data_IF_433675712697
#
_entry.id   IF_433675712697
#
_cell.length_a   1.000
_cell.length_b   1.000
_cell.length_c   1.000
_cell.angle_alpha   90.00
_cell.angle_beta   90.00
_cell.angle_gamma   90.00
#
_symmetry.space_group_name_H-M   'P 1'
#
loop_
_entity.id
_entity.type
_entity.pdbx_description
1 polymer ?
#
# COMPACT_ATOMS: atom_id res chain seq x y z
N UNK A 1 -24.16 11.98 77.43
CA UNK A 1 -24.74 12.92 76.18
C UNK A 1 -24.05 12.19 75.21
N UNK A 2 -24.67 11.35 74.36
CA UNK A 2 -23.38 11.23 73.23
C UNK A 2 -23.29 12.24 71.50
N UNK A 3 -22.23 12.44 70.79
CA UNK A 3 -22.29 12.38 69.73
C UNK A 3 -23.28 13.33 68.98
N UNK A 4 -22.16 13.82 67.92
CA UNK A 4 -22.48 13.75 66.42
C UNK A 4 -21.09 13.90 65.35
N UNK A 5 -20.31 12.89 65.00
CA UNK A 5 -19.49 12.71 64.67
C UNK A 5 -19.83 12.86 63.08
N UNK A 6 -18.88 14.27 62.34
CA UNK A 6 -19.25 14.26 60.49
C UNK A 6 -19.03 13.34 60.08
N UNK A 7 -19.92 13.01 58.88
CA UNK A 7 -19.58 11.62 58.22
C UNK A 7 -18.30 12.00 57.00
N UNK A 8 -17.04 11.47 57.61
CA UNK A 8 -15.94 11.89 56.40
C UNK A 8 -15.94 10.57 55.31
N UNK A 9 -17.02 9.82 55.78
CA UNK A 9 -16.72 8.27 55.00
C UNK A 9 -17.05 7.91 53.28
N UNK A 10 -18.35 8.75 53.88
CA UNK A 10 -19.00 9.02 52.17
C UNK A 10 -17.89 9.96 50.90
N UNK A 11 -16.96 10.52 51.35
CA UNK A 11 -16.05 11.47 50.32
C UNK A 11 -14.88 9.89 50.22
N UNK A 12 -14.35 9.31 50.59
CA UNK A 12 -13.76 8.84 50.37
C UNK A 12 -13.94 7.31 49.25
N UNK A 13 -14.95 6.93 49.87
CA UNK A 13 -15.29 5.56 49.01
C UNK A 13 -15.91 6.10 47.18
N UNK A 14 -16.59 7.17 47.15
CA UNK A 14 -16.65 8.12 46.08
C UNK A 14 -15.30 8.18 45.20
N UNK A 15 -13.76 8.02 45.74
CA UNK A 15 -12.76 8.82 45.64
C UNK A 15 -12.04 7.29 44.93
N UNK A 16 -12.16 6.25 45.66
CA UNK A 16 -11.92 4.97 45.70
C UNK A 16 -12.84 3.65 44.54
N UNK A 17 -14.18 4.80 44.09
CA UNK A 17 -14.53 3.94 43.10
C UNK A 17 -14.74 4.77 42.04
N UNK A 18 -13.81 6.10 41.81
CA UNK A 18 -13.61 6.32 40.87
C UNK A 18 -11.93 5.96 40.20
N UNK A 19 -11.41 5.94 41.43
CA UNK A 19 -9.82 4.98 41.15
C UNK A 19 -9.67 3.87 40.57
N UNK A 20 -11.30 2.49 40.83
CA UNK A 20 -11.32 0.95 40.39
C UNK A 20 -12.03 1.26 39.10
N UNK A 21 -12.44 2.33 38.43
CA UNK A 21 -13.00 2.38 37.12
C UNK A 21 -11.94 3.13 36.06
N UNK A 22 -10.92 3.82 36.93
CA UNK A 22 -9.77 4.05 35.54
C UNK A 22 -8.94 3.21 35.23
N UNK A 23 -8.91 1.59 35.83
CA UNK A 23 -8.00 0.55 36.02
C UNK A 23 -8.39 -0.35 34.97
N UNK A 24 -7.45 -0.54 33.72
CA UNK A 24 -7.84 -1.57 32.82
C UNK A 24 -8.50 -1.21 31.41
N UNK A 25 -8.55 0.61 31.37
CA UNK A 25 -8.79 0.49 29.61
C UNK A 25 -7.72 0.54 28.85
N UNK A 26 -7.65 -1.04 28.56
CA UNK A 26 -6.45 -1.59 27.73
C UNK A 26 -6.67 -0.76 26.41
N UNK A 27 -5.55 -0.17 26.36
CA UNK A 27 -5.06 0.55 24.60
C UNK A 27 -4.96 -0.70 23.69
N UNK A 28 -5.77 -1.68 23.79
CA UNK A 28 -5.48 -2.59 22.87
C UNK A 28 -6.52 -2.52 21.15
N UNK A 29 -8.17 -2.33 22.42
CA UNK A 29 -9.15 -1.80 21.11
C UNK A 29 -9.27 -0.91 20.13
N UNK A 30 -8.00 -0.12 19.90
CA UNK A 30 -7.55 0.21 18.58
C UNK A 30 -6.69 0.01 17.33
N UNK A 31 -6.24 -1.61 18.00
CA UNK A 31 -5.32 -2.35 17.37
C UNK A 31 -6.29 -3.08 16.49
N UNK A 32 -7.38 -3.86 17.52
CA UNK A 32 -7.86 -4.85 17.04
C UNK A 32 -8.52 -4.40 16.04
N UNK A 33 -9.35 -3.21 16.06
CA UNK A 33 -10.11 -2.22 14.64
C UNK A 33 -9.57 -2.25 13.67
N UNK A 34 -7.76 -1.43 13.77
CA UNK A 34 -6.81 -1.87 12.67
C UNK A 34 -6.52 -2.67 11.97
N UNK A 35 -6.50 -3.67 12.74
CA UNK A 35 -6.24 -5.12 12.14
C UNK A 35 -7.31 -5.87 11.67
N UNK A 36 -8.49 -5.72 11.73
CA UNK A 36 -9.80 -6.09 10.79
C UNK A 36 -9.95 -5.49 10.00
N UNK A 37 -9.80 -3.70 9.52
CA UNK A 37 -9.65 -3.32 8.24
C UNK A 37 -8.77 -3.56 7.40
N UNK A 38 -7.88 -3.93 8.26
CA UNK A 38 -6.59 -4.32 7.21
C UNK A 38 -6.44 -5.82 6.34
N UNK A 39 -6.99 -6.64 7.75
CA UNK A 39 -7.53 -7.79 6.95
C UNK A 39 -8.54 -7.91 5.89
N UNK A 40 -9.13 -6.96 5.87
CA UNK A 40 -10.11 -7.30 4.45
C UNK A 40 -9.58 -6.79 3.46
N UNK A 41 -8.47 -5.60 2.99
CA UNK A 41 -7.64 -5.28 2.10
C UNK A 41 -6.55 -6.56 1.96
N UNK A 42 -5.76 -6.84 3.32
CA UNK A 42 -4.83 -7.95 2.31
C UNK A 42 -5.91 -9.36 2.00
N UNK A 43 -6.70 -9.53 2.22
CA UNK A 43 -6.97 -10.92 1.87
C UNK A 43 -8.08 -10.89 0.76
N UNK A 44 -8.69 -9.03 -0.09
CA UNK A 44 -8.80 -8.72 -1.20
C UNK A 44 -7.78 -8.70 -1.94
N UNK A 45 -7.01 -7.95 -1.40
CA UNK A 45 -5.87 -8.14 -2.79
C UNK A 45 -5.27 -8.95 -3.18
N UNK A 46 -4.63 -9.96 -2.21
CA UNK A 46 -4.11 -11.62 -2.26
C UNK A 46 -4.89 -12.03 -3.53
N UNK A 47 -6.65 -12.42 -3.51
CA UNK A 47 -7.40 -12.49 -3.86
C UNK A 47 -7.68 -12.23 -5.43
N UNK A 48 -7.47 -10.91 -4.85
CA UNK A 48 -7.50 -9.85 -6.55
C UNK A 48 -6.42 -10.53 -7.77
N UNK A 49 -4.99 -10.15 -7.20
CA UNK A 49 -3.77 -10.25 -7.77
C UNK A 49 -3.85 -12.00 -8.29
N UNK A 50 -4.05 -13.13 -7.78
CA UNK A 50 -4.24 -14.09 -8.43
C UNK A 50 -5.05 -14.57 -9.12
N UNK A 51 -6.67 -13.85 -8.74
CA UNK A 51 -7.64 -14.12 -9.64
C UNK A 51 -7.94 -13.36 -10.97
N UNK A 52 -6.98 -12.40 -11.24
CA UNK A 52 -7.00 -11.57 -12.41
C UNK A 52 -6.07 -12.87 -13.38
N UNK A 53 -5.24 -13.70 -12.87
CA UNK A 53 -4.46 -14.37 -13.65
C UNK A 53 -4.83 -16.08 -13.48
N UNK A 54 -6.26 -16.27 -13.40
CA UNK A 54 -6.78 -17.60 -13.36
C UNK A 54 -6.56 -18.33 -12.18
N UNK A 55 -5.62 -18.01 -11.09
CA UNK A 55 -5.47 -18.65 -9.92
C UNK A 55 -6.25 -18.26 -8.55
N UNK A 56 -6.07 -19.18 -7.27
CA UNK A 56 -7.10 -19.49 -6.19
C UNK A 56 -5.98 -18.37 -5.46
N UNK A 57 -6.56 -18.03 -5.20
CA UNK A 57 -5.68 -17.31 -3.36
C UNK A 57 -4.97 -18.97 -2.45
N UNK A 58 -3.58 -18.25 -1.93
CA UNK A 58 -3.34 -19.01 -0.92
C UNK A 58 -4.46 -18.96 0.47
N UNK A 59 -4.09 -19.75 1.15
CA UNK A 59 -4.51 -20.42 2.40
C UNK A 59 -3.87 -20.10 3.45
N UNK A 60 -2.33 -19.40 2.95
CA UNK A 60 -1.35 -19.78 4.34
C UNK A 60 -1.60 -18.44 4.83
N UNK A 61 -1.31 -18.18 6.13
CA UNK A 61 -1.40 -17.24 6.81
C UNK A 61 -0.06 -16.02 6.39
N UNK A 62 -0.37 -14.79 6.40
CA UNK A 62 0.66 -13.83 5.95
C UNK A 62 1.77 -13.97 6.87
N UNK A 63 2.69 -13.89 6.60
CA UNK A 63 4.40 -12.90 7.19
C UNK A 63 4.49 -11.68 7.29
N UNK A 64 4.58 -10.84 8.45
CA UNK A 64 5.06 -9.49 8.62
C UNK A 64 4.95 -8.82 7.24
N UNK A 65 6.04 -9.19 6.65
CA UNK A 65 6.68 -8.73 5.46
C UNK A 65 5.44 -8.73 4.30
N UNK A 66 4.90 -9.63 4.79
CA UNK A 66 4.08 -9.66 3.41
C UNK A 66 2.57 -9.36 3.55
N UNK A 67 2.03 -8.73 4.71
CA UNK A 67 1.36 -8.01 5.24
C UNK A 67 1.84 -6.15 5.01
N UNK A 68 3.45 -5.80 4.96
CA UNK A 68 3.44 -4.64 5.26
C UNK A 68 3.77 -4.63 3.69
N UNK A 69 4.45 -5.37 2.89
CA UNK A 69 4.21 -5.19 1.23
C UNK A 69 2.80 -4.79 0.51
N UNK A 70 1.60 -5.40 1.56
CA UNK A 70 -0.04 -5.15 0.74
C UNK A 70 -0.37 -3.59 0.99
N UNK A 71 0.25 -3.69 2.60
CA UNK A 71 0.07 -1.96 3.27
C UNK A 71 0.71 -0.93 1.95
N UNK A 72 2.28 -1.11 1.69
CA UNK A 72 2.58 -0.18 1.16
C UNK A 72 2.14 -0.28 -0.25
N UNK A 73 2.04 -1.39 -1.03
CA UNK A 73 1.44 -1.43 -2.48
C UNK A 73 0.73 -0.84 -2.44
N UNK A 74 -1.00 -0.83 -1.86
CA UNK A 74 -2.05 -0.28 -1.73
C UNK A 74 -1.98 1.18 -2.51
N UNK A 75 -1.10 1.77 -1.69
CA UNK A 75 -0.84 3.48 -1.70
C UNK A 75 -0.51 4.28 -3.21
N UNK A 76 0.18 2.74 -3.71
CA UNK A 76 0.46 3.15 -5.36
C UNK A 76 -0.61 2.67 -5.67
N UNK A 77 -1.18 1.77 -5.70
CA UNK A 77 -2.20 0.84 -6.94
C UNK A 77 -3.71 2.15 -6.42
N UNK A 78 -3.56 3.16 -5.52
CA UNK A 78 -4.79 4.03 -5.97
C UNK A 78 -4.23 4.85 -5.92
N UNK A 79 -5.56 5.59 -7.01
CA UNK A 79 -4.84 6.82 -7.55
C UNK A 79 -4.63 8.28 -6.94
N UNK A 80 -3.60 8.63 -7.15
CA UNK A 80 -3.39 10.37 -6.72
C UNK A 80 -4.24 10.90 -6.08
N UNK A 81 -5.13 11.25 -7.06
CA UNK A 81 -6.32 11.87 -6.56
C UNK A 81 -7.38 11.93 -5.98
N UNK A 82 -7.12 10.50 -5.24
CA UNK A 82 -8.71 10.03 -5.00
C UNK A 82 -9.17 10.30 -3.34
N UNK A 83 -8.20 10.63 -2.42
CA UNK A 83 -8.44 10.91 -1.77
C UNK A 83 -7.93 12.18 -0.67
N UNK A 84 -8.80 13.01 0.04
CA UNK A 84 -7.67 13.39 1.13
C UNK A 84 -6.74 12.53 2.04
N UNK A 85 -5.71 12.81 2.10
CA UNK A 85 -4.47 11.90 3.20
C UNK A 85 -5.21 11.13 4.40
N UNK A 86 -6.13 11.94 4.82
CA UNK A 86 -6.73 11.74 6.16
C UNK A 86 -7.96 10.00 5.90
N UNK A 87 -8.53 10.10 4.60
CA UNK A 87 -8.96 8.88 4.71
C UNK A 87 -8.09 7.72 4.73
N UNK A 88 -7.07 7.75 4.58
CA UNK A 88 -6.41 6.57 4.16
C UNK A 88 -5.92 6.07 5.51
N UNK A 89 -6.38 6.92 6.79
CA UNK A 89 -5.73 7.40 8.50
C UNK A 89 -7.27 6.12 8.91
N UNK A 90 -8.41 5.87 8.36
CA UNK A 90 -9.09 5.12 8.81
C UNK A 90 -9.71 3.87 7.87
N UNK A 91 -8.74 3.67 7.39
CA UNK A 91 -8.73 1.98 6.31
C UNK A 91 -10.33 1.81 5.68
N UNK A 92 -10.52 2.65 5.16
CA UNK A 92 -11.84 2.65 3.96
C UNK A 92 -10.89 2.25 2.93
N UNK A 93 -10.27 1.18 2.53
CA UNK A 93 -9.76 0.35 1.25
C UNK A 93 -10.72 0.33 0.02
N UNK A 94 -10.59 0.74 -0.84
CA UNK A 94 -11.41 0.20 -1.96
C UNK A 94 -11.11 -0.63 -2.70
N UNK A 95 -11.70 -1.50 -3.58
CA UNK A 95 -11.19 -2.50 -3.95
C UNK A 95 -11.49 -2.34 -5.33
N UNK A 96 -10.17 -2.34 -5.71
CA UNK A 96 -9.27 -1.79 -7.15
C UNK A 96 -9.06 -2.93 -8.03
N UNK A 97 -9.65 -3.36 -9.47
CA UNK A 97 -9.20 -4.30 -10.23
C UNK A 97 -7.71 -4.27 -10.72
N UNK A 98 -7.15 -5.53 -10.51
CA UNK A 98 -5.49 -5.74 -11.19
C UNK A 98 -5.54 -5.25 -12.36
N UNK A 99 -4.61 -4.80 -13.01
CA UNK A 99 -4.41 -4.85 -14.50
C UNK A 99 -4.64 -5.73 -15.51
N UNK A 100 -4.28 -6.77 -15.07
CA UNK A 100 -4.93 -7.70 -15.82
C UNK A 100 -5.92 -8.23 -15.42
N UNK A 101 -6.92 -7.88 -15.46
CA UNK A 101 -8.25 -7.89 -14.99
C UNK A 101 -8.96 -7.03 -16.00
N UNK A 102 -8.38 -5.74 -16.46
CA UNK A 102 -8.85 -4.98 -17.06
C UNK A 102 -8.77 -5.08 -18.20
N UNK A 103 -9.83 -4.79 -19.23
CA UNK A 103 -9.75 -4.65 -20.76
C UNK A 103 -9.94 -3.31 -20.94
N UNK A 104 -9.79 -2.15 -20.37
CA UNK A 104 -9.71 -0.64 -20.54
C UNK A 104 -8.56 -0.78 -20.67
N UNK A 105 -7.95 0.50 -21.63
CA UNK A 105 -7.05 1.25 -21.76
C UNK A 105 -6.84 2.19 -21.35
N UNK A 106 -5.53 2.18 -20.51
CA UNK A 106 -5.07 3.26 -19.59
C UNK A 106 -4.81 4.48 -20.15
N UNK A 107 -5.60 5.43 -19.43
CA UNK A 107 -5.87 6.79 -20.16
C UNK A 107 -5.32 7.54 -19.19
N UNK A 108 -4.11 7.99 -19.59
CA UNK A 108 -3.16 8.81 -18.91
C UNK A 108 -3.41 10.23 -18.77
N UNK A 109 -4.67 10.82 -20.10
CA UNK A 109 -5.01 12.23 -19.35
C UNK A 109 -5.71 12.36 -18.02
N UNK A 110 -6.80 11.42 -18.11
CA UNK A 110 -7.15 11.18 -16.66
C UNK A 110 -7.03 12.20 -15.34
N UNK A 111 -6.04 11.94 -14.89
CA UNK A 111 -5.26 12.73 -13.81
C UNK A 111 -5.14 13.97 -13.79
N UNK A 112 -4.54 13.96 -15.43
CA UNK A 112 -4.27 15.82 -15.76
C UNK A 112 -5.17 16.53 -15.65
N UNK A 113 -6.50 16.13 -16.65
CA UNK A 113 -7.36 16.65 -16.44
C UNK A 113 -8.34 16.90 -15.00
N UNK A 114 -9.03 15.84 -14.45
CA UNK A 114 -8.83 16.24 -12.69
C UNK A 114 -8.41 17.42 -11.94
N UNK A 115 -7.20 17.09 -12.20
CA UNK A 115 -5.90 17.83 -11.93
C UNK A 115 -6.42 20.00 -12.46
N UNK A 116 -6.96 19.82 -13.54
CA UNK A 116 -6.75 20.82 -14.02
C UNK A 116 -8.66 21.49 -13.92
N UNK A 117 -9.26 20.66 -14.17
CA UNK A 117 -10.64 20.85 -13.63
C UNK A 117 -11.11 21.24 -12.44
N UNK A 118 -10.45 20.66 -11.20
CA UNK A 118 -10.69 20.49 -10.01
C UNK A 118 -10.60 22.28 -9.63
N UNK A 119 -11.17 23.07 -8.34
CA UNK A 119 -11.32 24.49 -8.43
C UNK A 119 -10.02 24.80 -7.39
N UNK A 120 -9.17 25.43 -8.39
CA UNK A 120 -8.25 25.61 -7.55
C UNK A 120 -8.31 27.20 -7.61
N UNK A 121 -7.46 27.40 -5.96
CA UNK A 121 -7.43 28.81 -6.07
C UNK A 121 -6.38 29.53 -7.30
N UNK A 122 -5.26 29.21 -7.23
CA UNK A 122 -4.55 29.66 -8.67
C UNK A 122 -3.87 28.29 -8.99
N UNK A 123 -3.09 28.83 -10.41
CA UNK A 123 -2.21 27.66 -11.50
C UNK A 123 -0.92 27.70 -10.56
N UNK A 124 -0.09 28.29 -9.57
CA UNK A 124 0.92 27.67 -8.45
C UNK A 124 -0.18 26.86 -7.53
N UNK A 125 -0.95 26.41 -6.97
CA UNK A 125 -1.91 25.54 -6.37
C UNK A 125 -1.42 24.39 -7.06
N UNK A 126 -2.00 24.20 -8.75
CA UNK A 126 -1.72 22.99 -9.16
C UNK A 126 -0.32 22.57 -9.30
N UNK A 127 0.58 23.32 -10.09
CA UNK A 127 2.12 23.09 -9.91
C UNK A 127 2.26 22.44 -8.19
N UNK A 128 2.16 22.97 -7.27
CA UNK A 128 2.22 22.45 -5.65
C UNK A 128 1.75 21.29 -5.65
N UNK A 129 -0.01 20.93 -6.16
CA UNK A 129 -0.23 19.71 -5.86
C UNK A 129 0.22 18.57 -6.85
N UNK A 130 0.61 18.79 -8.01
CA UNK A 130 1.59 18.11 -8.73
C UNK A 130 2.51 17.87 -8.21
N UNK A 131 3.60 18.49 -7.55
CA UNK A 131 5.27 18.48 -6.99
C UNK A 131 4.56 17.91 -5.38
N UNK A 132 3.60 17.64 -5.17
CA UNK A 132 3.58 16.88 -3.91
C UNK A 132 2.68 15.38 -3.92
N UNK A 133 2.19 15.11 -4.93
CA UNK A 133 2.24 13.79 -5.66
C UNK A 133 3.21 12.81 -6.05
N UNK A 134 4.10 13.45 -6.92
CA UNK A 134 5.27 12.99 -7.27
C UNK A 134 6.00 12.68 -5.96
N UNK A 135 6.69 13.69 -4.86
CA UNK A 135 6.93 13.84 -3.46
C UNK A 135 6.81 12.40 -2.62
N UNK A 136 5.28 12.35 -2.93
CA UNK A 136 4.67 11.37 -2.16
C UNK A 136 5.00 9.93 -2.71
N UNK A 137 4.91 9.84 -4.16
CA UNK A 137 5.39 8.49 -4.79
C UNK A 137 7.07 8.55 -4.50
N UNK A 138 7.98 9.30 -4.51
CA UNK A 138 9.20 9.26 -4.07
C UNK A 138 9.35 8.68 -2.66
N UNK A 139 9.04 9.05 -1.97
CA UNK A 139 9.07 9.30 -0.41
C UNK A 139 8.55 7.50 0.07
N UNK A 140 7.58 7.14 -0.99
CA UNK A 140 6.97 5.97 -0.64
C UNK A 140 8.11 4.56 -0.94
N UNK A 141 8.74 5.48 -2.08
CA UNK A 141 9.73 4.20 -3.44
C UNK A 141 10.54 3.35 -2.61
N UNK A 142 11.00 3.84 -1.28
CA UNK A 142 12.30 3.03 -1.02
C UNK A 142 11.80 1.75 0.19
N UNK A 143 10.56 1.98 0.86
CA UNK A 143 10.05 1.71 2.07
C UNK A 143 9.44 0.32 1.31
N UNK A 144 8.32 0.99 0.05
CA UNK A 144 7.92 -0.35 -0.49
C UNK A 144 9.30 -1.40 -1.41
N UNK A 145 10.34 -0.99 -2.11
CA UNK A 145 11.41 -2.06 -3.07
C UNK A 145 12.15 -2.80 -1.80
N UNK A 146 12.05 -1.85 -0.41
CA UNK A 146 13.12 -2.37 0.41
C UNK A 146 12.02 -3.96 0.82
N UNK A 147 11.15 -3.44 1.20
CA UNK A 147 9.63 -4.94 1.68
C UNK A 147 9.80 -5.59 0.66
N UNK A 148 9.45 -5.30 -0.65
CA UNK A 148 9.27 -6.36 -1.58
C UNK A 148 10.58 -7.16 -1.73
N UNK A 149 12.24 -6.90 -1.81
CA UNK A 149 13.15 -7.61 -1.69
C UNK A 149 13.18 -8.83 -0.97
N UNK A 150 12.69 -8.45 0.88
CA UNK A 150 12.60 -9.29 1.41
C UNK A 150 11.27 -10.30 1.55
N UNK A 151 10.67 -9.84 0.51
CA UNK A 151 9.60 -11.01 0.07
C UNK A 151 9.98 -11.98 -0.80
N UNK A 152 10.63 -11.02 -1.32
CA UNK A 152 10.95 -11.89 -2.92
C UNK A 152 12.46 -13.11 -2.36
N UNK A 153 12.87 -12.53 -1.35
CA UNK A 153 13.70 -13.37 -0.67
C UNK A 153 13.01 -14.66 0.28
N UNK A 154 12.39 -14.76 1.07
CA UNK A 154 11.53 -15.68 1.28
C UNK A 154 10.80 -16.40 0.35
N UNK A 155 10.33 -15.75 -0.65
CA UNK A 155 9.83 -16.81 -1.79
C UNK A 155 10.72 -17.31 -2.64
N UNK A 156 12.51 -17.03 -2.64
CA UNK A 156 13.44 -17.73 -3.29
C UNK A 156 13.44 -19.17 -2.12
N UNK A 157 13.13 -18.35 -0.75
CA UNK A 157 13.76 -19.65 0.27
C UNK A 157 12.80 -20.54 -0.06
N UNK A 158 11.08 -20.21 -0.08
CA UNK A 158 9.98 -21.07 0.46
C UNK A 158 10.39 -21.75 -1.32
N UNK A 159 10.32 -21.68 -2.26
CA UNK A 159 10.74 -22.17 -3.57
C UNK A 159 12.22 -23.42 -3.67
N UNK A 160 13.21 -23.14 -2.71
CA UNK A 160 14.49 -24.14 -2.29
C UNK A 160 13.28 -24.90 -1.55
N UNK A 161 12.72 -24.91 -0.42
CA UNK A 161 12.31 -25.66 -0.03
C UNK A 161 11.22 -26.82 -0.41
N UNK A 162 10.86 -26.18 -1.07
CA UNK A 162 9.43 -26.90 -1.81
C UNK A 162 10.10 -27.77 -2.64
N UNK A 163 11.57 -27.62 -3.02
CA UNK A 163 12.12 -28.67 -3.99
C UNK A 163 13.04 -29.53 -2.90
N UNK A 164 13.07 -28.80 -2.41
CA UNK A 164 14.14 -30.15 -1.00
C UNK A 164 13.38 -30.87 0.13
N UNK A 165 12.23 -30.88 0.36
CA UNK A 165 11.03 -31.20 1.52
C UNK A 165 10.70 -32.53 0.44
N UNK A 166 10.58 -33.82 0.87
CA UNK A 166 10.28 -34.85 0.56
C UNK A 166 8.55 -35.21 0.09
N UNK A 167 8.24 -34.93 1.87
CA UNK A 167 6.69 -34.95 1.98
C UNK A 167 5.92 -33.78 1.91
N UNK A 168 5.79 -33.44 0.91
CA UNK A 168 4.98 -32.21 0.66
C UNK A 168 3.28 -32.58 -0.34
N UNK A 169 2.46 -32.26 0.80
CA UNK A 169 1.08 -32.56 -0.07
C UNK A 169 1.34 -31.79 -1.38
N UNK A 170 0.23 -32.62 -2.18
CA UNK A 170 -0.47 -31.71 -3.34
C UNK A 170 -0.91 -30.22 -2.91
N UNK A 171 -1.85 -30.34 -2.02
CA UNK A 171 -2.53 -29.22 -1.59
C UNK A 171 -1.17 -28.03 -0.92
N UNK A 172 -0.32 -28.54 0.05
CA UNK A 172 0.35 -27.13 0.39
C UNK A 172 1.44 -26.51 -0.51
N UNK A 173 2.09 -27.55 -1.43
CA UNK A 173 2.19 -27.54 -2.67
C UNK A 173 1.63 -26.24 -3.37
N UNK A 174 0.35 -26.40 -3.96
CA UNK A 174 -0.10 -24.88 -4.24
C UNK A 174 -0.51 -24.53 -3.30
N UNK A 175 -0.67 -24.24 -2.84
CA UNK A 175 -0.79 -22.96 -1.29
C UNK A 175 0.65 -22.00 -1.17
N UNK A 176 1.78 -22.41 -1.34
CA UNK A 176 3.04 -22.01 -1.57
C UNK A 176 3.48 -21.55 -2.44
N UNK A 177 2.92 -22.12 -3.69
CA UNK A 177 2.75 -21.65 -5.45
C UNK A 177 2.03 -20.86 -5.40
N UNK A 178 0.83 -20.65 -5.05
CA UNK A 178 -0.05 -19.36 -5.31
C UNK A 178 0.37 -18.38 -4.44
N UNK A 179 0.93 -18.60 -3.43
CA UNK A 179 1.55 -17.08 -2.43
C UNK A 179 2.92 -16.72 -2.84
N UNK A 180 3.25 -17.17 -3.48
CA UNK A 180 4.54 -16.71 -4.30
C UNK A 180 4.27 -15.93 -5.46
N UNK A 181 3.28 -16.39 -6.05
CA UNK A 181 2.21 -15.66 -7.07
C UNK A 181 1.59 -14.46 -6.80
N UNK A 182 0.91 -14.82 -6.07
CA UNK A 182 0.42 -13.21 -4.78
C UNK A 182 1.64 -11.98 -4.51
N UNK A 183 2.21 -12.38 -4.21
CA UNK A 183 3.75 -11.49 -3.55
C UNK A 183 4.14 -11.42 -5.00
N UNK A 184 4.64 -11.93 -6.04
CA UNK A 184 4.95 -11.20 -7.33
C UNK A 184 4.16 -10.19 -8.02
N UNK A 185 3.04 -10.74 -8.11
CA UNK A 185 1.54 -9.84 -8.77
C UNK A 185 1.61 -8.79 -8.32
N UNK A 186 1.39 -8.84 -7.03
CA UNK A 186 1.20 -7.10 -6.15
C UNK A 186 2.42 -6.45 -6.28
N UNK A 187 3.44 -7.07 -6.63
CA UNK A 187 4.96 -6.57 -6.94
C UNK A 187 4.88 -5.69 -8.46
N UNK A 188 4.29 -6.39 -9.48
CA UNK A 188 4.26 -6.18 -10.71
C UNK A 188 2.89 -5.17 -11.22
N UNK A 189 1.92 -4.94 -9.84
CA UNK A 189 1.54 -3.86 -10.02
C UNK A 189 1.46 -2.71 -9.55
N UNK A 190 2.49 -3.16 -8.65
CA UNK A 190 2.91 -1.31 -8.13
C UNK A 190 3.66 -0.66 -9.57
N UNK A 191 5.05 -1.45 -10.11
CA UNK A 191 5.44 -0.87 -10.87
C UNK A 191 4.49 -0.64 -12.11
N UNK A 192 3.49 -1.11 -12.57
CA UNK A 192 2.46 -1.03 -13.75
C UNK A 192 1.93 0.63 -13.23
N UNK A 193 1.74 0.40 -11.92
CA UNK A 193 1.02 1.86 -11.06
C UNK A 193 2.07 3.20 -11.34
N UNK A 194 3.10 3.15 -10.84
CA UNK A 194 4.06 3.90 -11.08
C UNK A 194 4.14 3.93 -12.42
N UNK A 195 4.83 3.53 -13.72
CA UNK A 195 4.71 3.83 -14.86
C UNK A 195 3.54 4.44 -15.39
N UNK A 196 2.46 4.02 -14.86
CA UNK A 196 1.09 5.00 -15.22
C UNK A 196 0.91 6.46 -14.59
N UNK A 197 1.66 6.66 -13.34
CA UNK A 197 1.67 7.82 -12.61
C UNK A 197 2.63 9.06 -12.93
N UNK A 198 3.77 8.13 -14.09
CA UNK A 198 4.81 8.91 -14.32
C UNK A 198 4.40 9.57 -15.44
N UNK A 199 3.75 8.62 -16.33
CA UNK A 199 3.10 9.11 -17.82
C UNK A 199 1.81 10.05 -17.59
N UNK A 200 1.17 9.95 -16.22
CA UNK A 200 0.12 11.10 -15.96
C UNK A 200 0.69 12.24 -15.51
N UNK A 201 1.81 12.03 -14.94
CA UNK A 201 2.60 13.01 -14.15
C UNK A 201 2.86 14.24 -15.54
N UNK A 202 3.61 13.76 -16.22
CA UNK A 202 4.39 14.58 -17.81
C UNK A 202 3.30 14.92 -18.17
N UNK A 203 2.18 14.23 -18.70
CA UNK A 203 0.78 14.96 -19.16
C UNK A 203 0.25 15.93 -18.74
N UNK A 204 0.26 16.17 -17.35
CA UNK A 204 -0.45 16.69 -16.58
C UNK A 204 0.70 18.66 -16.56
N UNK A 205 2.09 18.28 -16.23
CA UNK A 205 3.36 19.13 -16.61
C UNK A 205 2.68 20.01 -18.32
N UNK A 206 3.20 19.23 -19.07
CA UNK A 206 3.16 19.48 -20.51
C UNK A 206 1.75 20.25 -20.43
N UNK A 207 0.43 20.19 -19.81
CA UNK A 207 -0.66 20.88 -20.21
C UNK A 207 -1.25 22.37 -18.95
N UNK A 208 -0.52 22.56 -17.89
CA UNK A 208 0.12 22.82 -16.89
C UNK A 208 1.04 24.05 -17.35
N UNK A 209 2.22 23.77 -18.39
CA UNK A 209 2.77 24.91 -18.78
C UNK A 209 2.70 25.42 -19.60
N UNK A 210 1.61 24.87 -20.85
CA UNK A 210 0.83 25.63 -22.15
C UNK A 210 -0.14 26.79 -21.36
N UNK A 211 -1.13 26.13 -20.36
CA UNK A 211 -1.96 27.14 -19.81
C UNK A 211 -1.17 28.19 -19.25
N UNK A 212 -0.66 28.51 -18.49
CA UNK A 212 0.28 28.76 -17.07
C UNK A 212 1.69 28.42 -16.88
N UNK A 213 2.42 29.15 -17.78
CA UNK A 213 4.03 29.15 -17.64
C UNK A 213 4.21 29.70 -16.14
N UNK A 214 5.27 28.82 -15.08
CA UNK A 214 5.65 29.24 -14.33
C UNK A 214 6.63 28.43 -13.88
N UNK A 215 7.42 29.38 -12.91
CA UNK A 215 9.12 28.65 -12.34
C UNK A 215 8.88 27.41 -12.03
N UNK A 216 7.93 27.21 -11.47
CA UNK A 216 7.38 25.77 -10.38
C UNK A 216 7.62 24.42 -11.53
N UNK A 217 7.46 24.65 -12.74
CA UNK A 217 7.36 23.58 -14.00
C UNK A 217 9.02 22.85 -13.98
N UNK A 218 9.98 23.92 -13.85
CA UNK A 218 11.45 23.35 -13.72
C UNK A 218 11.28 22.49 -12.62
N UNK A 219 10.82 22.53 -11.25
CA UNK A 219 11.00 21.66 -9.87
C UNK A 219 10.20 20.76 -10.02
N UNK A 220 8.76 20.84 -11.07
CA UNK A 220 8.09 19.37 -10.82
C UNK A 220 8.74 18.58 -12.08
N UNK A 221 9.38 19.04 -12.97
CA UNK A 221 10.20 18.00 -13.95
C UNK A 221 11.44 17.55 -13.36
N UNK A 222 11.71 18.06 -12.69
CA UNK A 222 13.10 17.49 -12.12
C UNK A 222 12.68 16.24 -10.93
N UNK A 223 11.96 16.45 -10.43
CA UNK A 223 10.84 15.15 -9.75
C UNK A 223 10.18 14.44 -10.26
N UNK A 224 9.97 14.61 -11.30
CA UNK A 224 8.92 13.06 -12.06
C UNK A 224 10.23 12.50 -13.04
N UNK A 225 11.29 13.02 -13.07
CA UNK A 225 12.73 12.69 -13.52
C UNK A 225 13.20 11.69 -12.50
N UNK A 226 12.82 12.52 -11.72
CA UNK A 226 13.81 11.35 -10.20
C UNK A 226 13.48 10.30 -9.81
N UNK A 227 11.49 10.34 -10.31
CA UNK A 227 10.78 9.14 -9.55
C UNK A 227 10.83 8.33 -11.12
N UNK A 228 10.89 8.75 -12.08
CA UNK A 228 10.76 7.96 -13.61
C UNK A 228 12.14 7.08 -13.58
N UNK A 229 13.40 7.97 -12.70
CA UNK A 229 14.90 7.03 -12.63
C UNK A 229 14.64 6.29 -11.91
N UNK A 230 13.70 6.53 -10.72
CA UNK A 230 14.04 5.16 -9.64
C UNK A 230 12.72 4.23 -9.85
N UNK A 231 12.13 4.47 -10.74
CA UNK A 231 10.88 3.18 -11.08
C UNK A 231 12.00 2.60 -12.27
N UNK A 232 12.90 2.91 -12.92
CA UNK A 232 13.75 3.00 -13.82
C UNK A 232 14.72 1.16 -13.03
N UNK A 233 15.10 1.49 -12.13
CA UNK A 233 15.78 0.44 -11.01
C UNK A 233 15.30 -0.11 -10.29
N UNK A 234 13.78 -0.68 -10.78
CA UNK A 234 13.05 -1.77 -9.81
C UNK A 234 13.97 -2.80 -9.44
N UNK A 235 13.90 -3.96 -8.83
CA UNK A 235 14.01 -5.36 -9.22
C UNK A 235 13.04 -6.10 -9.58
N UNK A 236 13.34 -7.29 -10.13
CA UNK A 236 12.18 -8.17 -10.37
C UNK A 236 11.26 -8.41 -9.53
N UNK A 237 10.07 -8.44 -9.98
CA UNK A 237 8.62 -8.87 -9.01
C UNK A 237 8.71 -10.08 -8.44
N UNK A 238 9.59 -11.20 -9.04
CA UNK A 238 9.50 -12.15 -8.75
C UNK A 238 11.05 -13.19 -8.20
N UNK A 239 11.05 -13.96 -7.63
CA UNK A 239 12.57 -14.78 -7.68
C UNK A 239 12.95 -15.52 -8.88
N UNK A 240 14.15 -15.06 -9.37
CA UNK A 240 14.49 -15.87 -10.44
C UNK A 240 15.19 -16.58 -10.19
N UNK A 241 14.72 -18.04 -9.73
CA UNK A 241 15.34 -19.22 -9.80
C UNK A 241 16.25 -19.00 -11.15
N UNK A 242 17.73 -19.04 -10.88
CA UNK A 242 18.95 -19.46 -11.66
C UNK A 242 18.58 -20.15 -12.79
N UNK A 243 17.63 -19.54 -13.73
CA UNK A 243 17.78 -21.08 -15.13
C UNK A 243 19.18 -21.13 -15.59
N UNK A 244 19.83 -21.97 -14.63
CA UNK A 244 21.09 -22.81 -15.18
C UNK A 244 20.45 -23.44 -16.65
N UNK A 245 20.19 -23.03 -18.00
CA UNK A 245 20.30 -23.73 -18.73
C UNK A 245 21.10 -24.12 -19.58
N UNK A 246 21.03 -25.85 -18.92
CA UNK A 246 21.63 -26.91 -19.54
C UNK A 246 21.64 -26.80 -21.03
N UNK A 247 22.63 -26.36 -21.96
CA UNK A 247 22.98 -26.52 -23.03
C UNK A 247 23.61 -28.07 -22.79
N UNK A 248 22.36 -28.82 -23.82
CA UNK A 248 22.85 -29.89 -24.50
C UNK A 248 23.26 -29.81 -25.88
#
# INVERSE_FOLDING_TARGET
>A
MPERARPIIPALILLLAGAALGGCSGGDFGRTRADFRNDDMHRWLGAEANGSVGMKASQFQLTEHERQLRDLAYQFIESPLSRPAWKSVFGDYQRLPAPWRQNVVFDRTAYGRNLIDEPHRSFASRYSLLIDHVRDDITRFEPFFATAAQVIALDCKRSASLKAIADVSPRERADAVARMEENALIVQWVQVSLERRISSYRWALERLVIQAPDGMAADAERQINELARLAGTTPPAACQAAVAVSKG
#
